data_IF_902476934837
#
_entry.id   IF_902476934837
#
_cell.length_a   1.000
_cell.length_b   1.000
_cell.length_c   1.000
_cell.angle_alpha   90.00
_cell.angle_beta   90.00
_cell.angle_gamma   90.00
#
_symmetry.space_group_name_H-M   'P 1'
#
loop_
_entity.id
_entity.type
_entity.pdbx_description
1 polymer ?
#
# COMPACT_ATOMS: atom_id res chain seq x y z
N UNK A 1 -21.82 -13.74 -14.99
CA UNK A 1 -21.88 -14.32 -13.58
C UNK A 1 -21.19 -15.14 -13.36
N UNK A 2 -20.13 -14.75 -12.28
CA UNK A 2 -19.56 -15.94 -11.92
C UNK A 2 -19.74 -15.06 -10.08
N UNK A 3 -19.90 -15.45 -9.33
CA UNK A 3 -20.16 -15.47 -7.48
C UNK A 3 -18.67 -16.10 -7.52
N UNK A 4 -17.93 -15.06 -6.76
CA UNK A 4 -17.37 -15.33 -5.89
C UNK A 4 -17.78 -15.83 -4.42
N UNK A 5 -17.98 -16.97 -4.12
CA UNK A 5 -18.62 -17.54 -3.21
C UNK A 5 -17.46 -17.83 -2.10
N UNK A 6 -16.93 -16.65 -1.47
CA UNK A 6 -16.25 -16.42 0.04
C UNK A 6 -16.94 -17.69 0.91
N UNK A 7 -15.62 -18.57 0.58
CA UNK A 7 -16.42 -19.87 1.52
C UNK A 7 -15.96 -19.22 2.83
N UNK A 8 -17.04 -19.48 3.73
CA UNK A 8 -17.33 -18.86 5.26
C UNK A 8 -16.20 -19.78 6.27
N UNK A 9 -15.93 -19.26 7.20
CA UNK A 9 -15.16 -18.98 8.45
C UNK A 9 -15.93 -20.43 9.64
N UNK A 10 -14.91 -21.94 9.65
CA UNK A 10 -15.90 -22.92 10.71
C UNK A 10 -15.01 -22.06 12.12
N UNK A 11 -16.03 -22.14 12.88
CA UNK A 11 -15.55 -22.10 14.00
C UNK A 11 -15.08 -23.07 14.86
N UNK A 12 -13.96 -22.89 15.19
CA UNK A 12 -13.19 -24.19 15.75
C UNK A 12 -13.40 -24.46 17.53
N UNK A 13 -13.58 -22.77 17.75
CA UNK A 13 -13.62 -22.89 19.17
C UNK A 13 -14.46 -21.37 19.65
N UNK A 14 -14.84 -21.66 20.72
CA UNK A 14 -15.39 -20.00 21.15
C UNK A 14 -14.63 -19.13 20.63
N UNK A 15 -14.83 -17.77 19.67
CA UNK A 15 -13.84 -16.83 19.42
C UNK A 15 -12.22 -17.31 18.48
N UNK A 16 -12.51 -18.46 18.16
CA UNK A 16 -11.10 -19.19 17.09
C UNK A 16 -12.08 -19.40 16.04
N UNK A 17 -11.69 -18.73 14.73
CA UNK A 17 -11.86 -19.36 13.74
C UNK A 17 -11.32 -19.91 12.64
N UNK A 18 -11.50 -20.70 11.90
CA UNK A 18 -10.62 -21.56 10.71
C UNK A 18 -9.93 -20.21 10.02
N UNK A 19 -8.89 -20.16 10.01
CA UNK A 19 -8.26 -19.39 8.70
C UNK A 19 -8.93 -19.55 7.77
N UNK A 20 -9.06 -18.67 6.46
CA UNK A 20 -9.99 -18.73 5.27
C UNK A 20 -9.00 -19.63 4.53
N UNK A 21 -9.94 -20.51 4.55
CA UNK A 21 -9.51 -21.78 3.22
C UNK A 21 -9.02 -20.62 1.61
N UNK A 22 -8.20 -20.30 1.10
CA UNK A 22 -8.02 -20.25 -0.18
C UNK A 22 -6.94 -19.57 -0.48
N UNK A 23 -6.33 -19.34 -1.74
CA UNK A 23 -5.16 -18.37 -2.22
C UNK A 23 -5.39 -16.82 -2.06
N UNK A 24 -4.27 -16.40 -1.25
CA UNK A 24 -4.69 -14.74 -1.48
C UNK A 24 -2.83 -13.96 -1.68
N UNK A 25 -3.26 -13.11 -2.20
CA UNK A 25 -1.88 -12.33 -2.55
C UNK A 25 -2.13 -11.29 -1.37
N UNK A 26 -0.55 -11.19 -0.41
CA UNK A 26 -0.64 -10.51 0.23
C UNK A 26 0.94 -9.21 -0.01
N UNK A 27 0.09 -8.08 0.06
CA UNK A 27 1.15 -6.83 -0.49
C UNK A 27 1.61 -6.00 1.03
N UNK A 28 2.88 -5.85 0.95
CA UNK A 28 3.46 -4.86 2.12
C UNK A 28 3.98 -3.63 1.23
N UNK A 29 3.66 -2.56 1.42
CA UNK A 29 4.16 -1.19 1.26
C UNK A 29 4.98 -0.98 2.15
N UNK A 30 6.00 -0.07 1.75
CA UNK A 30 6.64 0.67 3.28
C UNK A 30 7.77 2.09 2.09
N UNK A 31 8.03 3.25 2.28
CA UNK A 31 9.02 4.36 2.22
C UNK A 31 10.14 4.02 2.46
N UNK A 32 10.53 3.64 1.76
CA UNK A 32 12.13 3.38 1.76
C UNK A 32 12.90 4.64 2.35
N UNK A 33 13.59 4.80 2.96
CA UNK A 33 14.15 5.76 3.48
C UNK A 33 13.86 6.94 4.36
N UNK A 34 12.47 6.21 4.63
CA UNK A 34 12.02 7.24 4.99
C UNK A 34 12.33 7.84 6.65
N UNK A 35 13.26 7.59 7.39
CA UNK A 35 13.42 7.24 9.06
C UNK A 35 15.02 8.77 8.37
N UNK A 36 15.52 8.90 7.42
CA UNK A 36 16.38 9.61 6.86
C UNK A 36 15.84 10.77 6.80
N UNK A 37 15.17 10.85 5.90
CA UNK A 37 13.82 12.01 5.49
C UNK A 37 13.23 12.77 6.71
N UNK A 38 12.23 12.01 7.79
CA UNK A 38 12.09 11.90 8.55
C UNK A 38 13.06 13.28 9.67
N UNK A 39 14.56 12.51 9.77
CA UNK A 39 15.66 13.06 10.56
C UNK A 39 16.27 14.63 10.04
N UNK A 40 16.20 14.46 7.90
CA UNK A 40 16.41 15.79 7.75
C UNK A 40 15.51 17.25 7.65
N UNK A 41 14.03 16.67 7.74
CA UNK A 41 12.79 17.30 7.75
C UNK A 41 11.80 16.66 7.68
N UNK A 42 11.39 16.91 9.25
CA UNK A 42 10.28 16.02 9.48
C UNK A 42 8.84 16.66 8.97
N UNK A 43 8.82 18.09 8.84
CA UNK A 43 7.39 18.25 8.27
C UNK A 43 7.07 17.88 6.45
N UNK A 44 8.07 17.96 6.22
CA UNK A 44 7.91 17.82 4.51
C UNK A 44 8.22 16.14 4.44
N UNK A 45 8.43 15.50 5.49
CA UNK A 45 8.84 13.80 5.39
C UNK A 45 7.55 13.47 5.66
N UNK A 46 6.77 14.73 6.18
CA UNK A 46 5.37 13.74 7.46
C UNK A 46 4.40 13.96 5.92
N UNK A 47 4.04 14.82 5.78
CA UNK A 47 3.45 15.25 4.45
C UNK A 47 3.86 14.50 3.32
N UNK A 48 4.55 14.26 2.54
CA UNK A 48 5.02 13.42 1.57
C UNK A 48 4.78 11.99 2.13
N UNK A 49 5.09 11.26 3.37
CA UNK A 49 4.39 9.96 3.42
C UNK A 49 2.78 10.31 3.52
N UNK A 50 2.38 11.04 3.87
CA UNK A 50 0.56 11.42 3.73
C UNK A 50 0.21 11.17 2.46
N UNK A 51 1.06 11.50 1.56
CA UNK A 51 0.63 11.45 -0.07
C UNK A 51 0.71 10.14 -0.14
N UNK A 52 1.82 9.38 -0.05
CA UNK A 52 2.16 8.13 -0.29
C UNK A 52 1.20 7.16 -0.18
N UNK A 53 0.84 7.05 1.16
CA UNK A 53 -0.22 6.47 1.79
C UNK A 53 -2.16 6.80 1.38
N UNK A 54 -2.26 8.13 1.18
CA UNK A 54 -3.17 8.72 0.70
C UNK A 54 -3.87 7.98 -0.58
N UNK A 55 -2.84 8.53 -1.98
CA UNK A 55 -2.33 7.62 -3.02
C UNK A 55 -2.33 6.25 -3.42
N UNK A 56 -2.15 5.14 -2.10
CA UNK A 56 -2.13 3.81 -1.92
C UNK A 56 -3.28 3.35 -1.49
N UNK A 57 -4.12 4.09 -0.53
CA UNK A 57 -5.43 3.77 0.07
C UNK A 57 -6.63 4.00 -1.25
N UNK A 58 -6.22 5.04 -2.00
CA UNK A 58 -7.62 5.78 -2.87
C UNK A 58 -7.29 4.44 -3.96
N UNK A 59 -5.80 4.15 -4.85
CA UNK A 59 -5.88 3.29 -5.39
C UNK A 59 -6.57 1.75 -5.45
N UNK A 60 -7.38 1.75 -4.04
CA UNK A 60 -7.73 0.71 -3.29
C UNK A 60 -9.53 0.47 -4.14
N UNK A 61 -9.76 1.53 -4.27
CA UNK A 61 -11.29 1.96 -4.70
C UNK A 61 -11.72 1.22 -6.09
N UNK A 62 -10.52 0.92 -7.44
CA UNK A 62 -10.82 -0.21 -7.86
C UNK A 62 -10.78 -1.61 -7.87
N UNK A 63 -10.53 -2.06 -6.29
CA UNK A 63 -10.20 -3.39 -6.62
C UNK A 63 -10.78 -4.14 -5.66
N UNK A 64 -10.57 -5.66 -4.98
CA UNK A 64 -11.07 -6.12 -4.03
C UNK A 64 -10.60 -6.04 -3.33
N UNK A 65 -9.49 -5.18 -2.68
CA UNK A 65 -8.61 -5.03 -1.76
C UNK A 65 -9.26 -5.09 -0.21
N UNK A 66 -8.47 -6.18 0.99
CA UNK A 66 -8.96 -5.39 1.92
C UNK A 66 -7.88 -5.33 2.67
N UNK A 67 -7.60 -3.65 3.26
CA UNK A 67 -6.64 -3.12 4.09
C UNK A 67 -6.51 -4.12 5.81
N UNK A 68 -5.23 -4.62 5.93
CA UNK A 68 -4.94 -5.40 6.94
C UNK A 68 -4.38 -4.44 7.86
N UNK A 69 -3.75 -3.35 7.89
CA UNK A 69 -3.04 -2.99 8.35
C UNK A 69 -2.32 -1.47 7.96
N UNK A 70 -2.29 -0.35 8.51
CA UNK A 70 -1.78 0.70 7.96
C UNK A 70 -1.46 1.81 9.39
N UNK A 71 -0.48 2.00 9.21
CA UNK A 71 0.73 2.44 10.28
C UNK A 71 1.47 3.75 9.53
N UNK A 72 2.12 4.23 10.23
CA UNK A 72 3.05 6.06 9.71
C UNK A 72 3.65 5.61 8.60
N UNK A 73 4.16 4.36 8.56
CA UNK A 73 5.26 4.03 7.58
C UNK A 73 4.97 2.71 6.33
N UNK A 74 3.78 2.25 6.66
CA UNK A 74 3.57 0.99 6.01
C UNK A 74 2.33 0.90 5.34
N UNK A 75 1.80 0.35 4.50
CA UNK A 75 0.65 -0.11 4.48
C UNK A 75 0.18 -1.74 3.38
N UNK A 76 -0.63 -2.29 4.42
CA UNK A 76 -0.67 -4.01 4.17
C UNK A 76 -2.24 -4.39 3.76
N UNK A 77 -1.82 -4.76 2.84
CA UNK A 77 -3.05 -5.03 2.07
C UNK A 77 -3.37 -6.79 1.61
N UNK A 78 -4.37 -7.69 1.40
CA UNK A 78 -4.51 -8.69 1.35
C UNK A 78 -5.90 -8.51 -0.11
N UNK A 79 -5.19 -9.46 -1.30
CA UNK A 79 -6.10 -9.57 -2.08
C UNK A 79 -6.60 -10.86 -2.82
N UNK A 80 -8.06 -11.61 -3.27
CA UNK A 80 -8.61 -12.55 -3.49
C UNK A 80 -7.86 -13.41 -4.67
N UNK A 81 -7.13 -12.05 -5.67
CA UNK A 81 -6.45 -12.49 -6.89
C UNK A 81 -5.23 -11.63 -6.93
N UNK A 82 -4.26 -12.30 -7.43
CA UNK A 82 -2.86 -11.70 -7.76
C UNK A 82 -2.86 -11.27 -8.71
N UNK A 83 -3.42 -11.13 -9.35
CA UNK A 83 -3.86 -10.13 -10.37
C UNK A 83 -4.12 -8.65 -10.23
N UNK A 84 -5.43 -8.60 -9.07
CA UNK A 84 -5.64 -7.42 -8.63
C UNK A 84 -4.61 -6.76 -7.61
N UNK A 85 -3.48 -7.39 -6.93
CA UNK A 85 -2.60 -6.91 -6.19
C UNK A 85 -1.56 -6.39 -7.15
N UNK A 86 -1.59 -7.08 -8.48
CA UNK A 86 -0.17 -6.28 -9.41
C UNK A 86 -1.09 -4.99 -10.01
N UNK A 87 -2.53 -5.02 -10.17
CA UNK A 87 -3.38 -3.92 -10.37
C UNK A 87 -3.03 -3.07 -9.68
N UNK A 88 -3.45 -2.69 -8.00
CA UNK A 88 -3.15 -2.21 -7.20
C UNK A 88 -1.60 -1.21 -7.35
N UNK A 89 -0.55 -2.55 -7.33
CA UNK A 89 0.86 -1.75 -7.01
C UNK A 89 1.42 -1.22 -8.08
N UNK A 90 0.81 -1.16 -9.52
CA UNK A 90 0.86 -0.12 -10.52
C UNK A 90 0.24 0.64 -10.49
N UNK A 91 -1.28 0.97 -10.08
CA UNK A 91 -2.03 1.86 -9.72
C UNK A 91 -1.09 3.18 -9.13
N UNK A 92 -0.91 2.36 -7.91
CA UNK A 92 -0.38 3.49 -7.41
C UNK A 92 0.83 4.05 -7.68
N UNK A 93 1.74 3.08 -8.06
CA UNK A 93 3.28 3.85 -8.72
C UNK A 93 2.90 5.08 -9.76
N UNK A 94 1.60 4.41 -10.56
CA UNK A 94 1.27 5.62 -11.57
C UNK A 94 0.49 6.82 -10.84
N UNK A 95 0.20 6.95 -9.90
CA UNK A 95 -0.63 7.79 -8.92
C UNK A 95 0.42 8.55 -8.81
N UNK A 96 1.36 8.00 -7.61
CA UNK A 96 2.44 8.81 -7.22
C UNK A 96 3.61 9.47 -8.22
N UNK A 97 3.56 9.19 -9.01
CA UNK A 97 4.26 9.71 -9.99
C UNK A 97 3.85 11.16 -10.78
N UNK A 98 2.32 11.29 -10.60
CA UNK A 98 1.71 12.45 -10.84
C UNK A 98 1.24 13.39 -9.61
N UNK A 99 1.41 12.59 -8.30
CA UNK A 99 1.42 13.41 -7.15
C UNK A 99 2.35 14.81 -6.73
N UNK A 100 1.48 15.74 -5.66
CA UNK A 100 1.80 17.24 -5.71
C UNK A 100 2.87 17.32 -4.62
N UNK A 101 4.33 16.74 -5.24
CA UNK A 101 5.23 16.27 -4.45
C UNK A 101 5.96 17.65 -3.56
N UNK A 102 6.36 18.01 -2.57
CA UNK A 102 6.71 19.33 -1.72
C UNK A 102 8.42 19.22 -2.86
N UNK A 103 8.69 20.69 -3.33
CA UNK A 103 9.99 21.00 -3.99
C UNK A 103 11.02 20.57 -3.34
N UNK A 104 10.98 20.42 -1.95
CA UNK A 104 12.10 20.49 -1.19
C UNK A 104 12.38 19.22 -0.82
N UNK A 105 11.64 17.83 -1.08
CA UNK A 105 11.77 16.97 -1.36
C UNK A 105 12.55 16.48 -2.59
N UNK A 106 11.61 17.40 -3.42
CA UNK A 106 12.17 16.83 -4.49
C UNK A 106 13.85 17.39 -4.96
N UNK A 107 14.47 18.37 -4.59
CA UNK A 107 15.54 19.04 -4.61
C UNK A 107 16.40 17.73 -3.68
N UNK A 108 16.01 16.78 -2.67
CA UNK A 108 16.42 16.04 -1.88
C UNK A 108 17.65 14.66 -2.63
N UNK A 109 19.08 14.82 -2.21
CA UNK A 109 19.61 13.96 -2.54
C UNK A 109 19.31 12.06 -2.55
N UNK A 110 18.56 12.12 -1.78
CA UNK A 110 17.78 10.67 -2.10
C UNK A 110 16.52 10.25 -3.25
N UNK A 111 16.37 11.52 -3.71
CA UNK A 111 15.50 11.70 -4.93
C UNK A 111 15.97 11.62 -5.89
N UNK A 112 17.33 12.35 -6.01
CA UNK A 112 18.28 12.86 -7.34
C UNK A 112 18.51 11.15 -8.00
N UNK A 113 18.37 9.84 -7.43
CA UNK A 113 18.76 8.81 -8.17
C UNK A 113 17.96 8.41 -9.09
N UNK A 114 17.82 9.41 -9.87
CA UNK A 114 17.00 8.63 -11.45
C UNK A 114 17.03 7.37 -11.82
N UNK A 115 16.23 6.60 -11.46
CA UNK A 115 15.60 5.50 -12.20
C UNK A 115 16.65 5.20 -13.67
N UNK A 116 17.66 5.18 -14.02
CA UNK A 116 18.16 4.76 -15.56
C UNK A 116 16.75 3.88 -16.30
N UNK A 117 16.00 4.51 -16.85
CA UNK A 117 15.40 3.76 -18.10
C UNK A 117 16.29 3.14 -18.70
#
# INVERSE_FOLDING_TARGET
GVLSVSRYKTQLSRGVLSAPLGHVAATFMHAVGAQTLLAWNEPVARASLDIVFSEALASLAATAGYVVDVSADQVHVVFPLAAEALVWCLGVGRALLGAPWPDELLEHELVRVRCPL
#
